data_IF_493901586489
#
_entry.id   IF_493901586489
#
_cell.length_a   1.000
_cell.length_b   1.000
_cell.length_c   1.000
_cell.angle_alpha   90.00
_cell.angle_beta   90.00
_cell.angle_gamma   90.00
#
_symmetry.space_group_name_H-M   'P 1'
#
loop_
_entity.id
_entity.type
_entity.pdbx_description
1 polymer ?
#
# COMPACT_ATOMS: atom_id res chain seq x y z
N UNK A 1 -19.91 3.88 12.18
CA UNK A 1 -19.04 3.20 13.07
C UNK A 1 -17.58 2.97 11.90
N UNK A 2 -16.30 3.32 11.99
CA UNK A 2 -15.33 3.32 11.22
C UNK A 2 -15.03 1.76 11.57
N UNK A 3 -14.84 0.89 10.37
CA UNK A 3 -14.62 -0.45 10.13
C UNK A 3 -12.51 -0.08 10.92
N UNK A 4 -12.01 -0.86 11.77
CA UNK A 4 -11.15 -0.63 12.32
C UNK A 4 -10.29 -1.09 11.33
N UNK A 5 -9.73 -2.11 10.51
CA UNK A 5 -8.83 -2.97 10.06
C UNK A 5 -7.90 -3.24 10.32
N UNK A 6 -7.95 -3.69 11.67
CA UNK A 6 -6.36 -3.97 12.59
C UNK A 6 -5.24 -4.88 11.99
N UNK A 7 -5.85 -5.87 11.06
CA UNK A 7 -5.18 -6.90 10.37
C UNK A 7 -4.44 -6.17 9.13
N UNK A 8 -5.42 -5.46 8.82
CA UNK A 8 -4.78 -5.02 7.21
C UNK A 8 -3.90 -3.83 7.33
N UNK A 9 -4.00 -3.06 8.77
CA UNK A 9 -2.88 -2.11 9.16
C UNK A 9 -1.63 -2.81 9.83
N UNK A 10 -1.56 -3.89 10.58
CA UNK A 10 -0.77 -4.53 10.84
C UNK A 10 -0.01 -4.94 9.91
N UNK A 11 -0.31 -6.05 8.78
CA UNK A 11 0.17 -6.32 7.87
C UNK A 11 0.90 -5.64 6.50
N UNK A 12 0.28 -4.06 6.41
CA UNK A 12 0.81 -2.97 5.67
C UNK A 12 1.89 -2.60 6.67
N UNK A 13 2.01 -2.31 7.74
CA UNK A 13 3.11 -1.80 8.87
C UNK A 13 4.64 -3.15 9.11
N UNK A 14 4.08 -4.22 8.65
CA UNK A 14 4.97 -4.72 8.13
C UNK A 14 5.81 -5.29 7.30
N UNK A 15 5.06 -5.00 5.86
CA UNK A 15 5.70 -4.80 4.44
C UNK A 15 6.22 -3.53 4.39
N UNK A 16 5.68 -1.86 5.56
CA UNK A 16 6.76 -1.05 5.28
C UNK A 16 7.65 -1.35 5.70
N UNK A 17 8.21 -2.30 6.84
CA UNK A 17 8.91 -2.54 7.37
C UNK A 17 10.23 -2.90 6.79
N UNK A 18 9.87 -3.37 5.78
CA UNK A 18 11.09 -3.76 4.98
C UNK A 18 11.71 -2.51 3.24
N UNK A 19 11.12 -1.62 4.05
CA UNK A 19 11.41 -0.61 3.55
C UNK A 19 11.98 0.89 4.15
N UNK A 20 12.68 0.67 4.56
CA UNK A 20 13.54 1.71 5.80
C UNK A 20 13.63 2.97 5.06
N UNK A 21 14.07 3.95 5.60
CA UNK A 21 14.50 5.76 4.66
C UNK A 21 15.47 5.63 3.83
N UNK A 22 16.62 4.52 4.37
CA UNK A 22 17.60 4.45 3.82
C UNK A 22 17.43 4.25 1.90
N UNK A 23 16.18 3.27 1.87
CA UNK A 23 15.84 2.83 0.78
C UNK A 23 15.16 4.34 -0.40
N UNK A 24 14.48 5.12 1.05
CA UNK A 24 13.60 6.11 -0.24
C UNK A 24 14.29 6.98 -0.11
N UNK A 25 15.47 7.66 0.53
CA UNK A 25 16.43 8.75 0.41
C UNK A 25 17.67 7.83 -1.00
N UNK A 26 17.61 6.73 -1.40
CA UNK A 26 17.81 6.46 -2.21
C UNK A 26 17.52 6.23 -3.63
N UNK A 27 16.26 6.02 -3.28
CA UNK A 27 15.39 5.99 -4.66
C UNK A 27 14.90 7.51 -4.72
N UNK A 28 14.94 8.53 -3.66
CA UNK A 28 14.44 9.92 -4.24
C UNK A 28 16.32 10.35 -4.73
N UNK A 29 17.22 10.05 -4.13
CA UNK A 29 19.19 10.14 -4.76
C UNK A 29 18.76 10.06 -6.30
N UNK A 30 18.33 9.12 -6.80
CA UNK A 30 18.46 8.84 -8.21
C UNK A 30 17.25 9.11 -8.92
N UNK A 31 15.84 9.33 -8.41
CA UNK A 31 15.10 10.17 -8.87
C UNK A 31 14.36 8.76 -9.34
N UNK A 32 14.19 7.86 -8.80
CA UNK A 32 13.68 6.38 -9.55
C UNK A 32 12.46 6.37 -9.22
N UNK A 33 11.74 5.05 -9.51
CA UNK A 33 10.53 4.93 -9.13
C UNK A 33 10.40 3.69 -8.26
N UNK A 34 9.83 3.93 -6.95
CA UNK A 34 9.90 2.55 -6.02
C UNK A 34 9.39 1.39 -6.17
N UNK A 35 9.69 0.23 -7.64
CA UNK A 35 9.16 -0.58 -8.25
C UNK A 35 9.49 -1.91 -6.88
N UNK A 36 10.37 -1.77 -6.39
CA UNK A 36 10.23 -2.93 -4.86
C UNK A 36 9.14 -3.30 -4.28
N UNK A 37 8.81 -1.52 -3.70
CA UNK A 37 7.80 -1.46 -2.36
C UNK A 37 6.39 -1.51 -3.66
N UNK A 38 6.06 -1.14 -5.05
CA UNK A 38 5.02 -1.03 -5.52
C UNK A 38 4.68 -3.08 -5.61
N UNK A 39 5.66 -3.61 -5.94
CA UNK A 39 5.47 -4.98 -6.12
C UNK A 39 5.17 -5.76 -4.85
N UNK A 40 5.63 -5.51 -4.23
CA UNK A 40 5.24 -6.01 -2.98
C UNK A 40 4.20 -6.05 -2.27
N UNK A 41 3.32 -4.83 -2.57
CA UNK A 41 1.90 -4.06 -2.38
C UNK A 41 0.80 -4.98 -3.45
N UNK A 42 1.17 -4.99 -4.36
CA UNK A 42 0.72 -5.79 -5.43
C UNK A 42 0.86 -7.27 -5.17
N UNK A 43 1.42 -7.96 -4.71
CA UNK A 43 1.47 -9.23 -4.30
C UNK A 43 1.36 -9.41 -3.37
N UNK A 44 1.09 -8.28 -2.21
CA UNK A 44 0.49 -8.87 -1.23
C UNK A 44 -1.63 -8.65 -1.16
N UNK A 45 -1.74 -7.96 -2.58
CA UNK A 45 -2.97 -7.57 -2.80
C UNK A 45 -3.44 -6.25 -2.58
N UNK A 46 -2.85 -5.61 -2.03
CA UNK A 46 -3.29 -4.06 -1.36
C UNK A 46 -3.54 -3.16 -2.29
N UNK A 47 -3.15 -3.48 -3.98
CA UNK A 47 -3.51 -2.49 -4.58
C UNK A 47 -4.25 -3.04 -5.26
N UNK A 48 -5.00 -3.86 -5.27
CA UNK A 48 -6.43 -4.06 -5.77
C UNK A 48 -7.98 -4.20 -4.80
N UNK A 49 -7.73 -3.45 -3.70
CA UNK A 49 -8.67 -3.46 -2.76
C UNK A 49 -9.86 -2.95 -3.01
N UNK A 50 -10.00 -2.55 -4.13
CA UNK A 50 -11.37 -1.73 -4.31
C UNK A 50 -12.13 -2.93 -5.60
N UNK A 51 -10.79 -3.59 -6.34
CA UNK A 51 -11.50 -4.28 -7.30
C UNK A 51 -12.68 -5.39 -6.82
N UNK A 52 -13.79 -5.88 -7.40
CA UNK A 52 -14.08 -6.82 -6.95
C UNK A 52 -13.63 -7.85 -7.17
N UNK A 53 -14.27 -8.99 -6.28
CA UNK A 53 -13.38 -10.31 -6.83
C UNK A 53 -13.89 -10.98 -7.73
N UNK A 54 -14.60 -11.03 -8.66
CA UNK A 54 -14.90 -11.38 -10.15
C UNK A 54 -13.73 -10.61 -10.78
N UNK A 55 -13.00 -9.62 -10.52
CA UNK A 55 -11.88 -9.07 -11.31
C UNK A 55 -10.74 -9.47 -10.95
N UNK A 56 -10.27 -10.20 -9.61
CA UNK A 56 -8.93 -10.67 -8.63
C UNK A 56 -9.00 -9.23 -7.98
N UNK A 57 -9.44 -8.97 -7.30
CA UNK A 57 -8.93 -7.99 -6.20
C UNK A 57 -9.96 -8.19 -4.94
N UNK A 58 -10.16 -8.03 -3.61
CA UNK A 58 -10.89 -8.39 -2.65
C UNK A 58 -12.27 -7.23 -2.22
N UNK A 59 -12.62 -6.42 -3.26
CA UNK A 59 -13.52 -6.01 -2.73
C UNK A 59 -13.97 -5.44 -1.83
N UNK A 60 -13.41 -4.41 -0.61
CA UNK A 60 -13.36 -4.33 0.86
C UNK A 60 -13.84 -2.88 0.46
N UNK A 61 -13.69 -1.92 0.00
CA UNK A 61 -14.14 -0.68 -0.42
C UNK A 61 -13.52 0.20 0.17
N UNK A 62 -13.88 1.70 0.32
CA UNK A 62 -13.08 2.82 0.52
C UNK A 62 -12.56 2.85 2.18
N UNK A 63 -13.04 2.19 2.58
CA UNK A 63 -12.80 2.19 3.75
C UNK A 63 -11.29 1.93 4.24
N UNK A 64 -10.93 0.28 3.58
CA UNK A 64 -9.98 -0.18 3.40
C UNK A 64 -8.97 0.41 2.98
N UNK A 65 -9.35 0.74 1.59
CA UNK A 65 -8.19 1.57 1.26
C UNK A 65 -7.75 2.73 1.25
N UNK A 66 -8.35 3.38 2.19
CA UNK A 66 -8.25 4.68 3.03
C UNK A 66 -7.07 4.47 4.60
N UNK A 67 -7.54 3.12 5.06
CA UNK A 67 -6.69 2.24 6.03
C UNK A 67 -5.33 1.83 5.64
N UNK A 68 -5.46 1.11 4.53
CA UNK A 68 -4.04 0.91 3.73
C UNK A 68 -3.09 2.10 3.78
N UNK A 69 -3.84 3.34 3.36
CA UNK A 69 -3.03 4.29 2.69
C UNK A 69 -2.56 5.24 4.11
N UNK A 70 -3.33 4.94 4.93
CA UNK A 70 -3.03 5.63 5.75
C UNK A 70 -1.45 5.00 6.73
N UNK A 71 -1.59 3.81 7.20
CA UNK A 71 -0.79 3.09 7.66
C UNK A 71 0.93 3.08 6.69
N UNK A 72 0.54 3.41 5.12
CA UNK A 72 1.80 3.29 4.71
C UNK A 72 2.54 4.75 5.34
N UNK A 73 1.39 5.74 5.17
CA UNK A 73 2.18 7.23 5.42
C UNK A 73 2.71 7.32 6.47
N UNK A 74 1.83 6.33 7.86
CA UNK A 74 2.05 6.24 9.01
C UNK A 74 3.73 5.35 9.34
N UNK A 75 4.04 4.80 8.62
CA UNK A 75 5.19 3.96 8.47
C UNK A 75 6.37 5.08 8.05
N UNK A 76 5.95 5.88 7.60
CA UNK A 76 7.25 6.96 6.46
C UNK A 76 7.56 6.24 5.48
N UNK A 77 6.45 5.57 4.69
CA UNK A 77 6.69 5.07 3.68
C UNK A 77 5.42 6.51 2.47
N UNK A 78 5.82 5.97 0.92
CA UNK A 78 5.21 6.74 0.24
C UNK A 78 4.12 5.82 -0.61
N UNK A 79 2.86 6.61 -0.57
CA UNK A 79 1.88 5.95 -1.20
C UNK A 79 1.37 6.44 -2.37
N UNK A 80 2.10 7.42 -2.92
CA UNK A 80 1.33 8.50 -3.84
C UNK A 80 2.16 7.81 -5.08
N UNK A 81 3.03 6.55 -5.25
CA UNK A 81 3.14 6.30 -6.13
C UNK A 81 2.41 5.35 -6.88
N UNK A 82 1.47 4.22 -5.87
CA UNK A 82 0.73 3.62 -5.91
C UNK A 82 -0.76 3.28 -5.91
N UNK A 83 -0.92 4.76 -5.45
CA UNK A 83 -2.26 4.80 -5.32
C UNK A 83 -3.63 4.80 -6.45
N UNK A 84 -3.20 4.90 -7.39
CA UNK A 84 -3.77 4.96 -8.51
C UNK A 84 -4.09 3.43 -9.24
N UNK A 85 -2.83 2.62 -8.75
CA UNK A 85 -3.30 1.11 -9.00
C UNK A 85 -4.64 0.48 -8.19
N UNK A 86 -5.36 0.66 -6.89
CA UNK A 86 -6.83 0.89 -6.31
C UNK A 86 -7.31 0.56 -7.25
N UNK A 87 -7.61 1.48 -8.32
CA UNK A 87 -8.56 1.75 -9.01
C UNK A 87 -8.73 0.83 -10.27
N UNK A 88 -7.69 -0.04 -11.15
CA UNK A 88 -7.83 -0.11 -12.15
C UNK A 88 -6.94 -1.64 -12.60
#
# INVERSE_FOLDING_TARGET
MTESFPEIRDAVRQLCAGFPGEYWRETDRERAYPTAFVKALTEAGYLSVLIPEEYGGSGLGIEAAAAILEEIQKAGCNGAACHAQMYT
#
